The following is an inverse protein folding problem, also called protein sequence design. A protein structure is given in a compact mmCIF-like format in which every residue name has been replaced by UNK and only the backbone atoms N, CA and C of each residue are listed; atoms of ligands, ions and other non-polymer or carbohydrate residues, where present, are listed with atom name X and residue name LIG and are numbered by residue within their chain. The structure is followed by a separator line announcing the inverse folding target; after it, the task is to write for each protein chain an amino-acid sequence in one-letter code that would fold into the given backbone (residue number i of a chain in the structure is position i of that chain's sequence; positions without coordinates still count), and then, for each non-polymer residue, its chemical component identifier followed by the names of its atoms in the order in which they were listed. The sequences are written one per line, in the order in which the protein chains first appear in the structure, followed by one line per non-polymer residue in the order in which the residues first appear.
data_IF_765089447769
#
_entry.id   IF_765089447769
#
_cell.length_a   1.000
_cell.length_b   1.000
_cell.length_c   1.000
_cell.angle_alpha   90.00
_cell.angle_beta   90.00
_cell.angle_gamma   90.00
#
_symmetry.space_group_name_H-M   'P 1'
#
loop_
_entity.id
_entity.type
_entity.pdbx_description
1 polymer ?
#
# COMPACT_ATOMS: atom_id res chain seq x y z
N UNK A 1 22.63 -9.49 19.10
CA UNK A 1 21.14 -8.75 19.31
C UNK A 1 20.33 -8.76 18.44
N UNK A 2 19.17 -9.40 18.58
CA UNK A 2 17.92 -9.44 17.13
C UNK A 2 17.12 -7.98 17.28
N UNK A 3 17.87 -6.60 16.58
CA UNK A 3 16.53 -5.50 16.65
C UNK A 3 15.25 -6.19 15.57
N UNK A 4 14.14 -7.28 16.56
CA UNK A 4 12.92 -7.78 15.82
C UNK A 4 12.00 -5.98 15.75
N UNK A 5 11.56 -5.82 14.33
CA UNK A 5 10.91 -4.77 13.82
C UNK A 5 9.56 -4.31 14.72
N UNK A 6 9.52 -3.07 14.83
CA UNK A 6 8.44 -2.72 16.04
C UNK A 6 7.22 -2.86 15.86
N UNK A 7 7.02 -2.87 14.54
CA UNK A 7 5.04 -3.46 13.95
C UNK A 7 5.12 -5.43 13.98
N UNK A 8 6.45 -5.81 13.65
CA UNK A 8 6.65 -6.99 14.34
C UNK A 8 6.39 -7.24 16.03
N UNK A 9 7.16 -6.49 16.65
CA UNK A 9 6.54 -6.22 17.93
C UNK A 9 5.07 -6.37 18.40
N UNK A 10 4.51 -5.82 17.60
CA UNK A 10 2.95 -5.51 17.96
C UNK A 10 2.33 -6.62 17.47
N UNK A 11 2.16 -7.39 16.06
CA UNK A 11 2.01 -8.64 15.89
C UNK A 11 2.31 -9.94 16.75
N UNK A 12 3.82 -9.68 17.12
CA UNK A 12 4.62 -10.75 18.39
C UNK A 12 4.19 -10.39 19.59
N UNK A 13 4.06 -9.59 19.86
CA UNK A 13 3.63 -8.68 21.30
C UNK A 13 1.94 -9.58 21.53
N UNK A 14 0.81 -8.89 20.40
CA UNK A 14 -0.19 -9.98 20.61
C UNK A 14 0.11 -11.17 20.05
N UNK A 15 1.02 -11.78 19.51
CA UNK A 15 0.94 -13.62 19.42
C UNK A 15 1.46 -14.34 20.68
N UNK A 16 2.66 -13.39 21.21
CA UNK A 16 3.86 -14.05 22.46
C UNK A 16 2.28 -13.73 24.01
N UNK A 17 1.58 -12.67 24.11
CA UNK A 17 1.27 -12.92 24.94
C UNK A 17 -0.05 -14.19 25.02
N UNK A 18 -0.26 -15.09 23.33
CA UNK A 18 -1.31 -16.04 23.17
C UNK A 18 -0.29 -17.48 23.56
N UNK A 19 1.22 -16.93 23.38
CA UNK A 19 1.95 -18.24 23.92
C UNK A 19 2.44 -18.42 25.06
N UNK A 20 2.59 -17.60 25.78
CA UNK A 20 3.08 -17.31 27.18
C UNK A 20 2.12 -17.99 28.38
N UNK A 21 0.36 -17.63 28.05
CA UNK A 21 -0.49 -18.27 29.08
C UNK A 21 -1.06 -19.46 28.54
N UNK A 22 -0.48 -20.23 27.37
CA UNK A 22 -1.46 -21.71 27.41
C UNK A 22 0.00 -22.97 27.60
N UNK A 23 0.86 -22.13 29.15
CA UNK A 23 1.51 -23.72 29.51
C UNK A 23 0.67 -25.02 30.15
N UNK A 24 -0.71 -25.16 29.32
CA UNK A 24 -1.28 -26.58 29.84
C UNK A 24 -0.95 -27.38 28.95
N UNK A 25 -1.06 -28.36 29.60
CA UNK A 25 -0.80 -30.10 28.69
C UNK A 25 -2.00 -30.14 28.46
N UNK A 26 -2.21 -30.46 27.08
CA UNK A 26 -3.43 -31.70 26.76
C UNK A 26 -2.99 -32.35 25.30
N UNK A 27 -2.78 -33.25 25.23
CA UNK A 27 -2.60 -34.33 24.36
C UNK A 27 -3.43 -34.08 23.11
N UNK A 28 -2.30 -34.22 21.97
CA UNK A 28 -2.97 -34.46 20.31
C UNK A 28 -4.85 -35.04 19.69
N UNK A 29 -5.33 -34.71 19.43
CA UNK A 29 -6.94 -34.90 19.17
C UNK A 29 -6.13 -36.03 18.02
N UNK A 30 -6.81 -36.70 17.56
CA UNK A 30 -6.29 -38.11 16.50
C UNK A 30 -7.24 -37.71 15.05
N UNK A 31 -6.20 -38.16 14.06
CA UNK A 31 -6.73 -37.60 12.85
C UNK A 31 -7.76 -38.63 11.85
N UNK A 32 -9.30 -38.18 11.82
CA UNK A 32 -9.60 -39.50 10.70
C UNK A 32 -8.82 -39.28 9.25
N UNK A 33 -8.64 -40.31 8.67
CA UNK A 33 -8.29 -40.67 7.60
C UNK A 33 -9.20 -40.64 6.48
N UNK A 34 -9.01 -40.84 4.89
CA UNK A 34 -9.21 -40.59 3.87
C UNK A 34 -10.49 -41.46 3.46
N UNK A 35 -11.66 -40.33 2.48
CA UNK A 35 -12.30 -40.66 2.04
C UNK A 35 -12.44 -40.20 0.33
N UNK A 36 -12.27 -41.59 -0.30
CA UNK A 36 -11.96 -41.84 -1.87
C UNK A 36 -13.05 -41.87 -2.80
N UNK A 37 -13.23 -41.35 -4.05
CA UNK A 37 -13.68 -41.66 -5.28
C UNK A 37 -14.90 -40.61 -5.44
N UNK A 38 -14.71 -40.20 -7.06
CA UNK A 38 -14.82 -40.81 -7.91
C UNK A 38 -15.71 -39.53 -9.06
N UNK A 39 -14.72 -39.11 -10.25
CA UNK A 39 -15.01 -39.65 -11.44
C UNK A 39 -16.51 -38.88 -12.11
N UNK A 40 -16.80 -38.10 -13.07
CA UNK A 40 -17.03 -38.58 -14.41
C UNK A 40 -17.01 -37.25 -15.15
N UNK A 41 -16.46 -36.96 -16.04
CA UNK A 41 -16.74 -35.86 -17.48
C UNK A 41 -17.74 -37.11 -18.17
N UNK A 42 -18.55 -35.99 -19.16
CA UNK A 42 -18.47 -36.42 -20.72
C UNK A 42 -18.50 -34.66 -21.46
N UNK A 43 -17.93 -34.52 -22.51
CA UNK A 43 -17.93 -34.00 -23.58
C UNK A 43 -19.23 -34.09 -24.05
N UNK A 44 -19.35 -33.19 -25.20
CA UNK A 44 -19.04 -33.49 -26.64
C UNK A 44 -19.55 -32.51 -27.24
N UNK A 45 -18.93 -31.85 -28.40
CA UNK A 45 -19.07 -31.37 -29.82
C UNK A 45 -20.12 -30.18 -30.09
N UNK A 46 -19.82 -29.18 -30.82
CA UNK A 46 -19.70 -28.40 -31.99
C UNK A 46 -21.11 -27.28 -32.30
N UNK A 47 -20.80 -26.18 -33.22
CA UNK A 47 -20.27 -26.38 -34.46
C UNK A 47 -20.16 -24.90 -34.54
N UNK A 48 -19.85 -24.64 -36.41
CA UNK A 48 -19.42 -23.62 -37.00
C UNK A 48 -20.51 -22.52 -37.39
N UNK A 49 -20.32 -21.62 -37.83
CA UNK A 49 -20.46 -20.36 -38.82
C UNK A 49 -20.74 -19.43 -38.61
N UNK A 50 -19.53 -18.65 -39.16
CA UNK A 50 -19.72 -18.18 -40.65
C UNK A 50 -20.35 -16.28 -40.55
N UNK A 51 -19.08 -15.92 -41.58
CA UNK A 51 -19.59 -14.61 -42.31
C UNK A 51 -20.03 -13.23 -41.93
N UNK A 52 -19.16 -12.38 -42.09
CA UNK A 52 -19.14 -10.95 -43.28
C UNK A 52 -20.04 -10.10 -42.62
N UNK A 53 -19.57 -8.59 -42.05
CA UNK A 53 -18.79 -7.46 -43.42
C UNK A 53 -18.62 -5.93 -42.92
N UNK A 54 -17.94 -5.60 -43.58
CA UNK A 54 -17.21 -3.93 -43.30
C UNK A 54 -18.90 -3.39 -44.19
N UNK A 55 -18.38 -1.92 -42.73
CA UNK A 55 -18.72 -1.14 -44.52
C UNK A 55 -17.70 -0.11 -44.07
N UNK A 56 -16.64 -0.08 -45.41
CA UNK A 56 -15.96 1.61 -45.23
C UNK A 56 -16.93 2.94 -44.95
N UNK A 57 -16.73 3.76 -44.41
CA UNK A 57 -16.50 5.30 -44.34
C UNK A 57 -15.88 6.10 -44.58
N UNK A 58 -15.75 7.14 -45.40
CA UNK A 58 -14.46 7.77 -46.42
C UNK A 58 -14.29 9.13 -45.47
N UNK A 59 -12.71 9.07 -44.64
CA UNK A 59 -12.22 10.21 -44.51
C UNK A 59 -12.50 11.80 -45.43
N UNK A 60 -13.35 12.83 -44.24
CA UNK A 60 -13.17 13.81 -44.79
C UNK A 60 -12.48 15.04 -43.91
N UNK A 61 -11.48 15.53 -44.56
CA UNK A 61 -10.00 15.94 -43.66
C UNK A 61 -10.77 17.30 -43.40
N UNK A 62 -11.36 17.85 -42.72
CA UNK A 62 -11.98 19.39 -42.41
C UNK A 62 -10.28 20.20 -41.71
N UNK A 63 -10.04 21.03 -42.22
CA UNK A 63 -8.71 21.51 -40.96
C UNK A 63 -9.86 21.89 -40.30
N UNK A 64 -9.76 22.22 -38.85
CA UNK A 64 -10.01 23.01 -37.20
C UNK A 64 -8.81 24.31 -37.48
N UNK A 65 -9.67 25.49 -37.09
CA UNK A 65 -8.62 26.16 -36.71
C UNK A 65 -8.13 26.22 -35.25
N UNK A 66 -7.09 26.68 -35.04
CA UNK A 66 -5.81 26.24 -34.10
C UNK A 66 -6.65 27.76 -33.30
N UNK A 67 -7.35 27.22 -32.10
CA UNK A 67 -7.53 27.83 -30.93
C UNK A 67 -6.59 27.94 -30.09
N UNK A 68 -5.73 28.47 -29.74
CA UNK A 68 -4.79 28.52 -28.39
C UNK A 68 -5.65 28.83 -27.07
N UNK A 69 -6.19 27.95 -26.50
CA UNK A 69 -6.68 28.16 -25.66
C UNK A 69 -5.24 28.02 -24.01
N UNK A 70 -5.54 28.97 -23.45
CA UNK A 70 -4.40 28.95 -22.26
C UNK A 70 -5.03 27.61 -21.47
N UNK A 71 -4.37 26.26 -21.67
CA UNK A 71 -4.45 25.12 -20.81
C UNK A 71 -4.55 26.04 -19.36
N UNK A 72 -5.38 26.22 -18.68
CA UNK A 72 -5.73 26.33 -17.07
C UNK A 72 -5.76 24.78 -16.80
N UNK A 73 -4.10 24.16 -16.17
CA UNK A 73 -4.16 22.71 -15.49
C UNK A 73 -5.40 22.97 -14.70
N UNK A 74 -6.01 22.03 -14.86
CA UNK A 74 -6.81 21.75 -13.20
C UNK A 74 -5.96 21.78 -11.95
N UNK A 75 -7.07 22.34 -11.05
CA UNK A 75 -6.16 22.27 -9.75
C UNK A 75 -6.32 20.95 -9.42
N UNK A 76 -5.02 21.01 -8.52
CA UNK A 76 -4.36 19.75 -7.89
C UNK A 76 -5.05 18.97 -6.78
N UNK A 77 -5.53 17.87 -7.18
CA UNK A 77 -6.47 17.13 -6.34
C UNK A 77 -5.70 17.35 -5.03
N UNK A 78 -6.44 17.72 -3.97
CA UNK A 78 -6.36 17.64 -2.27
C UNK A 78 -7.23 16.30 -1.76
N UNK A 79 -6.73 15.50 -1.27
CA UNK A 79 -7.18 13.41 -0.85
C UNK A 79 -7.13 13.83 0.44
N UNK A 80 -6.97 13.88 1.36
CA UNK A 80 -6.85 14.14 3.13
C UNK A 80 -6.98 12.57 3.21
N UNK A 81 -5.75 12.12 4.70
CA UNK A 81 -5.88 10.81 4.66
C UNK A 81 -6.76 10.49 5.71
N UNK A 82 -7.54 9.79 5.23
CA UNK A 82 -8.54 8.86 6.03
C UNK A 82 -8.75 7.58 5.73
N UNK A 83 -7.68 6.89 6.64
CA UNK A 83 -7.72 5.54 6.74
C UNK A 83 -8.57 4.72 6.94
N UNK A 84 -8.83 3.88 5.99
CA UNK A 84 -9.55 2.72 6.35
C UNK A 84 -8.94 1.61 6.05
N UNK A 85 -7.93 1.13 6.35
CA UNK A 85 -6.75 0.09 6.82
C UNK A 85 -5.51 0.44 6.90
N UNK A 86 -5.10 -0.78 7.06
CA UNK A 86 -3.15 -0.08 7.43
C UNK A 86 -2.41 -0.15 6.09
N UNK A 87 -1.66 1.04 5.72
CA UNK A 87 -1.27 1.50 4.94
C UNK A 87 -0.11 2.50 5.37
N UNK A 88 0.71 2.79 3.95
CA UNK A 88 1.20 4.45 3.88
C UNK A 88 0.63 5.71 3.07
N UNK A 89 0.36 6.90 3.78
CA UNK A 89 0.17 8.06 3.01
C UNK A 89 1.33 9.45 2.88
N UNK A 90 1.59 9.64 1.58
CA UNK A 90 2.45 10.09 0.77
C UNK A 90 2.05 11.35 0.35
N UNK A 91 2.41 12.62 0.43
CA UNK A 91 1.96 14.19 -0.45
C UNK A 91 3.46 14.15 -1.14
N UNK A 92 2.98 14.84 -1.95
CA UNK A 92 3.78 15.62 -3.13
C UNK A 92 4.98 16.72 -2.58
N UNK A 93 4.83 17.23 -1.02
CA UNK A 93 5.90 17.80 -0.36
C UNK A 93 6.65 16.91 0.57
N UNK A 94 6.71 15.92 0.35
CA UNK A 94 7.05 14.62 1.13
C UNK A 94 6.79 14.23 2.81
N UNK A 95 5.54 15.17 2.92
CA UNK A 95 4.81 14.22 3.99
C UNK A 95 4.80 12.91 4.15
N UNK A 96 5.30 12.17 5.20
CA UNK A 96 4.87 10.68 5.22
C UNK A 96 3.95 10.21 6.47
N UNK A 97 2.92 9.37 6.20
CA UNK A 97 2.35 9.22 7.27
C UNK A 97 1.96 7.49 7.36
N UNK A 98 2.17 6.73 8.35
CA UNK A 98 1.34 5.33 7.87
C UNK A 98 0.01 5.52 8.85
N UNK A 99 -0.82 4.50 8.37
CA UNK A 99 -2.46 4.15 9.37
C UNK A 99 -1.73 2.75 10.40
N UNK A 100 -2.05 1.55 10.94
CA UNK A 100 -2.69 0.83 11.55
C UNK A 100 -3.60 0.78 12.24
N UNK A 101 -4.54 -0.21 11.07
CA UNK A 101 -5.84 -0.61 11.49
C UNK A 101 -6.10 -1.78 12.01
N UNK A 102 -6.31 -2.87 13.22
CA UNK A 102 -6.47 -3.29 13.65
C UNK A 102 -7.95 -3.92 14.86
N UNK A 103 -8.28 -4.72 14.80
CA UNK A 103 -9.32 -5.61 15.09
C UNK A 103 -8.89 -5.18 17.07
N UNK A 104 -9.47 -4.88 17.67
CA UNK A 104 -9.55 -4.08 19.01
C UNK A 104 -10.54 -4.85 19.71
N UNK A 105 -11.09 -6.31 19.58
CA UNK A 105 -11.86 -7.19 19.83
C UNK A 105 -11.20 -8.14 21.03
N UNK A 106 -11.60 -8.13 22.56
CA UNK A 106 -11.14 -9.15 23.85
C UNK A 106 -12.50 -10.04 23.65
N UNK A 107 -13.29 -9.83 23.06
CA UNK A 107 -13.89 -11.18 23.62
C UNK A 107 -13.92 -12.34 23.01
N UNK A 108 -13.17 -12.77 22.28
CA UNK A 108 -12.67 -13.69 22.05
C UNK A 108 -11.38 -14.34 22.73
N UNK A 109 -11.17 -13.63 23.82
CA UNK A 109 -10.35 -14.34 24.71
C UNK A 109 -11.16 -14.45 25.78
N UNK A 110 -10.78 -15.62 27.09
CA UNK A 110 -11.72 -15.99 27.98
C UNK A 110 -11.36 -15.20 29.11
N UNK A 111 -10.51 -13.76 29.06
CA UNK A 111 -9.78 -13.03 29.81
C UNK A 111 -9.37 -11.54 29.16
N UNK A 112 -10.06 -10.39 29.40
CA UNK A 112 -9.34 -8.66 28.67
C UNK A 112 -7.81 -8.61 28.43
N UNK A 113 -7.16 -8.91 27.90
CA UNK A 113 -6.55 -8.99 27.34
C UNK A 113 -5.31 -8.14 27.50
N UNK A 114 -5.76 -6.64 26.97
CA UNK A 114 -5.28 -5.07 26.89
C UNK A 114 -6.33 -4.25 27.03
N UNK A 115 -6.82 -3.05 27.61
CA UNK A 115 -6.92 -1.98 27.34
C UNK A 115 -6.18 -0.44 26.33
N UNK A 116 -7.59 0.30 26.30
CA UNK A 116 -6.81 1.50 25.73
C UNK A 116 -5.59 2.17 26.16
N UNK A 117 -5.87 2.05 27.58
CA UNK A 117 -4.73 2.41 28.22
C UNK A 117 -3.26 2.21 27.92
N UNK A 118 -3.28 1.05 28.42
CA UNK A 118 -1.80 -0.14 27.85
C UNK A 118 -1.71 -0.11 26.48
N UNK A 119 -2.36 -0.03 25.96
CA UNK A 119 -2.38 0.41 24.23
C UNK A 119 -1.46 1.69 23.90
N UNK A 120 -1.87 2.66 24.52
CA UNK A 120 -1.57 4.28 24.43
C UNK A 120 -0.21 4.24 25.17
N UNK A 121 -0.01 3.19 26.41
CA UNK A 121 1.19 3.38 26.97
C UNK A 121 2.19 2.82 26.42
N UNK A 122 1.93 1.96 26.00
CA UNK A 122 2.44 0.66 25.37
C UNK A 122 3.44 1.58 24.14
N UNK A 123 2.63 2.07 22.80
CA UNK A 123 2.76 3.25 21.76
C UNK A 123 3.48 4.10 22.49
N UNK A 124 3.07 4.93 23.17
CA UNK A 124 3.77 6.20 23.79
C UNK A 124 5.48 5.79 24.05
N UNK A 125 5.58 4.43 24.59
CA UNK A 125 6.94 4.55 25.09
C UNK A 125 7.48 3.49 24.13
N UNK A 126 7.37 2.96 22.94
CA UNK A 126 7.71 2.77 21.84
C UNK A 126 8.33 3.92 21.34
N UNK A 127 7.75 4.54 20.90
CA UNK A 127 7.60 6.07 20.12
C UNK A 127 8.53 6.62 20.59
N UNK A 128 8.95 6.99 22.17
CA UNK A 128 10.12 7.59 23.10
C UNK A 128 11.25 6.83 22.60
N UNK A 129 11.05 5.18 22.83
CA UNK A 129 11.97 4.69 22.83
C UNK A 129 13.05 4.87 21.84
N UNK A 130 12.63 4.83 20.88
CA UNK A 130 12.79 5.27 19.09
C UNK A 130 13.57 6.57 19.00
N UNK A 131 12.76 7.39 19.32
CA UNK A 131 13.04 9.37 19.37
C UNK A 131 14.35 9.31 20.00
N UNK A 132 14.07 8.89 21.74
CA UNK A 132 15.47 8.63 22.33
C UNK A 132 16.92 8.31 21.45
N UNK A 133 16.41 7.10 21.11
CA UNK A 133 17.78 6.42 20.31
C UNK A 133 18.02 7.35 19.01
N UNK A 134 17.49 8.22 18.57
CA UNK A 134 17.56 8.74 17.21
C UNK A 134 18.19 10.30 18.05
N UNK A 135 17.91 10.78 19.29
CA UNK A 135 17.87 12.20 19.74
C UNK A 135 17.42 13.40 19.00
N UNK A 136 16.36 13.01 17.92
CA UNK A 136 15.44 13.77 17.57
C UNK A 136 13.87 13.49 17.55
N UNK A 137 12.86 14.31 17.13
CA UNK A 137 11.51 14.08 17.06
C UNK A 137 11.39 12.92 15.68
N UNK A 138 11.63 12.27 15.16
CA UNK A 138 12.06 11.81 14.28
C UNK A 138 9.98 11.02 14.20
N UNK A 139 9.47 10.19 14.92
CA UNK A 139 8.17 9.75 14.83
C UNK A 139 7.53 10.68 15.71
N UNK A 140 5.95 11.19 15.26
CA UNK A 140 4.92 10.70 16.08
C UNK A 140 4.12 10.73 16.37
N UNK A 141 3.00 10.63 17.41
CA UNK A 141 1.46 10.02 17.15
C UNK A 141 0.66 11.25 17.14
N UNK A 142 0.17 11.18 16.06
CA UNK A 142 -0.50 11.95 15.34
C UNK A 142 -2.10 11.67 15.74
N UNK A 143 -2.73 10.50 16.00
CA UNK A 143 -4.06 9.50 16.50
C UNK A 143 -3.74 8.31 16.85
N UNK A 144 -4.31 7.93 17.88
CA UNK A 144 -4.67 6.93 18.46
C UNK A 144 -6.10 6.50 19.11
N UNK A 145 -7.43 5.83 18.08
CA UNK A 145 -8.33 6.05 18.75
C UNK A 145 -8.72 4.05 18.75
N UNK A 146 -10.06 4.18 19.41
CA UNK A 146 -10.40 2.53 19.67
C UNK A 146 -11.77 2.75 19.25
N UNK A 147 -12.29 2.78 18.36
CA UNK A 147 -14.07 2.95 17.91
C UNK A 147 -14.33 1.41 17.19
N UNK A 148 -15.73 1.04 17.85
CA UNK A 148 -16.72 0.04 17.44
C UNK A 148 -15.64 -1.27 17.13
N UNK A 149 -14.80 -1.33 18.14
CA UNK A 149 -14.00 -2.73 18.73
C UNK A 149 -12.40 -2.75 17.24
N UNK A 150 -12.31 -1.90 16.62
CA UNK A 150 -11.19 -1.30 16.25
C UNK A 150 -10.31 -0.45 16.66
N UNK A 151 -9.11 -0.72 16.40
CA UNK A 151 -7.79 0.51 17.02
C UNK A 151 -7.35 0.85 15.52
N UNK A 152 -7.06 2.27 15.53
CA UNK A 152 -6.76 3.06 14.99
C UNK A 152 -5.79 3.62 15.42
N UNK A 153 -4.18 3.85 14.58
CA UNK A 153 -3.00 3.92 15.06
C UNK A 153 -2.82 5.08 13.99
N UNK A 154 -2.43 6.29 13.77
CA UNK A 154 -1.48 6.79 12.99
C UNK A 154 -0.38 7.55 13.37
N UNK A 155 0.46 7.73 12.19
CA UNK A 155 2.06 8.29 12.95
C UNK A 155 2.40 8.86 11.89
N UNK A 156 2.98 10.37 11.86
CA UNK A 156 4.03 10.71 11.48
C UNK A 156 5.42 10.65 11.31
N UNK A 157 5.81 10.60 10.56
CA UNK A 157 7.67 10.33 10.29
C UNK A 157 8.00 12.03 9.79
N UNK A 158 9.51 12.19 10.10
CA UNK A 158 9.99 13.39 9.98
C UNK A 158 10.65 13.20 8.36
N UNK A 159 10.67 11.87 7.89
CA UNK A 159 11.52 11.40 6.45
C UNK A 159 11.19 9.85 6.44
N UNK A 160 11.02 9.52 4.97
CA UNK A 160 11.29 8.47 4.94
C UNK A 160 12.44 7.41 5.59
N UNK A 161 13.18 7.35 5.94
CA UNK A 161 14.60 6.58 6.41
C UNK A 161 13.75 6.77 8.24
N UNK A 162 13.66 7.62 8.69
CA UNK A 162 12.78 7.12 10.05
C UNK A 162 11.83 6.15 9.36
N UNK A 163 10.90 6.15 8.98
CA UNK A 163 9.76 5.27 8.66
C UNK A 163 10.28 4.16 8.62
N UNK A 164 11.11 3.63 7.96
CA UNK A 164 11.82 2.24 7.67
C UNK A 164 12.59 1.97 8.51
N UNK A 165 13.25 2.42 9.56
CA UNK A 165 13.80 2.64 10.61
C UNK A 165 13.13 2.07 11.80
N UNK A 166 11.90 3.23 12.08
CA UNK A 166 11.30 2.66 12.91
C UNK A 166 9.78 1.36 12.66
N UNK A 167 9.49 1.21 11.07
CA UNK A 167 9.05 -0.22 10.92
C UNK A 167 10.22 -1.28 10.73
N UNK A 168 10.94 -1.26 10.70
CA UNK A 168 12.13 -1.82 11.01
C UNK A 168 12.58 -3.22 9.99
N UNK A 169 13.07 -4.28 9.87
CA UNK A 169 13.72 -4.98 8.83
C UNK A 169 12.59 -6.10 8.26
N UNK A 170 11.71 -6.46 9.26
CA UNK A 170 10.71 -7.74 9.21
C UNK A 170 9.17 -7.01 8.46
N UNK A 171 9.22 -5.65 8.17
CA UNK A 171 8.11 -4.84 7.81
C UNK A 171 7.88 -5.20 6.83
N UNK A 172 7.12 -5.31 5.89
CA UNK A 172 7.04 -5.73 4.47
C UNK A 172 7.42 -4.53 3.55
N UNK A 173 7.59 -3.33 3.56
CA UNK A 173 8.52 -2.11 3.14
C UNK A 173 9.38 -2.46 3.12
N UNK A 174 10.49 -2.75 2.49
CA UNK A 174 12.01 -2.18 2.04
C UNK A 174 12.49 -1.45 1.52
N UNK A 175 11.80 -0.81 0.96
CA UNK A 175 12.27 0.54 0.26
C UNK A 175 11.35 1.60 -0.19
N UNK A 176 11.60 3.30 0.11
CA UNK A 176 10.77 3.97 -0.24
C UNK A 176 11.64 5.32 -0.02
N UNK A 177 10.87 5.84 -0.95
CA UNK A 177 11.49 7.39 -1.76
C UNK A 177 10.38 8.03 -2.43
N UNK A 178 10.21 9.62 -2.45
CA UNK A 178 9.74 10.46 -3.00
C UNK A 178 10.70 11.37 -3.99
N UNK A 179 10.75 11.35 -5.31
CA UNK A 179 11.79 12.12 -6.46
C UNK A 179 11.17 12.93 -7.30
N UNK A 180 11.76 13.80 -7.37
CA UNK A 180 11.68 15.11 -8.75
C UNK A 180 11.87 13.30 -10.13
N UNK A 181 11.08 13.91 -11.39
CA UNK A 181 10.96 12.82 -12.29
C UNK A 181 12.35 13.14 -12.59
N UNK A 182 13.70 14.19 -12.65
CA UNK A 182 14.66 13.78 -13.18
C UNK A 182 15.70 13.22 -12.52
N UNK A 183 15.52 13.58 -10.72
CA UNK A 183 16.48 12.25 -10.54
C UNK A 183 15.94 10.80 -10.33
N UNK A 184 14.76 10.76 -10.47
CA UNK A 184 13.99 8.86 -10.52
C UNK A 184 14.65 8.38 -12.08
N UNK A 185 14.92 9.14 -13.13
CA UNK A 185 15.23 8.62 -14.36
C UNK A 185 17.10 8.53 -13.99
N UNK A 186 17.49 9.22 -13.42
CA UNK A 186 18.91 9.42 -12.71
C UNK A 186 18.90 8.14 -12.09
N UNK A 187 18.31 7.84 -11.15
CA UNK A 187 18.59 6.95 -10.32
C UNK A 187 18.46 5.49 -10.53
N UNK A 188 16.98 5.44 -11.39
CA UNK A 188 16.60 4.36 -11.38
C UNK A 188 15.96 3.60 -12.51
N UNK A 189 15.93 2.74 -12.76
CA UNK A 189 15.97 2.26 -14.61
C UNK A 189 14.32 2.07 -14.07
N UNK A 190 13.56 2.43 -14.03
CA UNK A 190 12.05 2.66 -14.73
C UNK A 190 11.32 2.29 -15.59
N UNK A 191 10.89 1.35 -16.14
CA UNK A 191 9.82 0.77 -17.49
C UNK A 191 8.54 0.42 -16.56
N UNK A 192 7.60 -0.35 -17.69
CA UNK A 192 6.42 -1.21 -17.27
C UNK A 192 5.41 -0.22 -17.13
N UNK A 193 5.71 1.06 -17.30
CA UNK A 193 4.33 1.83 -16.32
C UNK A 193 3.29 1.24 -17.08
N UNK A 194 2.07 1.49 -16.38
CA UNK A 194 0.56 1.36 -17.01
C UNK A 194 -0.15 2.76 -16.43
N UNK A 195 -0.78 3.01 -17.42
CA UNK A 195 -2.11 4.49 -16.75
C UNK A 195 -2.76 3.70 -15.67
N UNK A 196 -3.99 4.14 -15.01
CA UNK A 196 -4.62 4.52 -14.37
C UNK A 196 -5.81 3.02 -14.81
N UNK A 197 -5.73 2.91 -16.30
CA UNK A 197 -6.60 1.38 -17.00
C UNK A 197 -5.69 0.62 -17.32
N UNK A 198 -4.43 0.16 -16.77
CA UNK A 198 -3.36 -0.58 -16.83
C UNK A 198 -3.53 -0.95 -18.59
N UNK A 199 -3.19 0.41 -19.12
CA UNK A 199 -2.75 0.61 -20.79
C UNK A 199 -1.65 0.94 -20.53
N UNK A 200 -0.31 0.61 -21.29
CA UNK A 200 1.08 0.67 -21.46
C UNK A 200 1.33 1.56 -21.41
N UNK A 201 2.62 2.38 -21.11
CA UNK A 201 2.93 3.77 -21.21
C UNK A 201 4.22 3.95 -21.48
N UNK A 202 4.63 4.76 -22.09
CA UNK A 202 6.16 4.88 -22.57
C UNK A 202 6.85 5.93 -21.68
N UNK A 203 8.07 6.00 -20.91
CA UNK A 203 8.72 6.89 -20.20
C UNK A 203 8.51 8.20 -20.08
N UNK A 204 8.51 8.78 -21.10
CA UNK A 204 8.81 9.90 -22.01
C UNK A 204 7.46 10.70 -21.66
N UNK A 205 6.27 9.82 -21.89
CA UNK A 205 4.58 10.45 -21.77
C UNK A 205 4.72 10.25 -20.47
N UNK A 206 4.73 9.39 -19.45
CA UNK A 206 4.84 9.51 -18.17
C UNK A 206 5.27 10.65 -16.93
N UNK A 207 6.81 11.07 -17.83
CA UNK A 207 7.12 12.20 -17.06
C UNK A 207 7.03 13.45 -17.61
N UNK A 208 6.39 13.73 -18.68
CA UNK A 208 6.22 14.98 -19.50
C UNK A 208 5.99 16.15 -18.50
N UNK A 209 5.32 15.85 -17.89
CA UNK A 209 4.75 16.93 -17.39
C UNK A 209 5.96 17.15 -16.30
N UNK A 210 6.06 18.48 -15.76
CA UNK A 210 7.40 18.52 -15.09
C UNK A 210 6.90 18.40 -13.31
N UNK A 211 5.72 19.04 -13.45
CA UNK A 211 5.11 18.91 -12.42
C UNK A 211 4.80 17.83 -11.52
N UNK A 212 4.60 16.40 -11.73
CA UNK A 212 4.78 14.88 -11.24
C UNK A 212 5.79 14.73 -10.45
N UNK A 213 5.88 13.83 -9.37
CA UNK A 213 6.54 13.23 -8.36
C UNK A 213 6.07 11.81 -8.75
N UNK A 214 7.51 10.90 -8.33
CA UNK A 214 7.56 10.01 -8.38
C UNK A 214 7.62 8.95 -7.09
N UNK A 215 7.09 8.28 -6.70
CA UNK A 215 7.09 7.23 -5.72
C UNK A 215 7.46 5.74 -6.04
N UNK A 216 9.00 5.99 -5.61
CA UNK A 216 9.44 4.68 -5.60
C UNK A 216 9.27 3.58 -4.18
N UNK A 217 8.56 2.63 -4.52
CA UNK A 217 8.31 1.60 -3.54
C UNK A 217 9.07 -0.16 -3.50
N UNK A 218 9.48 -0.77 -3.05
CA UNK A 218 9.45 -2.29 -2.56
C UNK A 218 9.21 -2.63 -1.52
N UNK A 219 7.95 -3.80 -1.35
CA UNK A 219 7.61 -4.19 -0.53
C UNK A 219 5.83 -4.19 -0.69
N UNK A 220 5.26 -4.99 0.38
CA UNK A 220 4.20 -4.93 0.04
C UNK A 220 2.90 -3.96 1.19
N UNK A 221 2.19 -3.47 0.24
CA UNK A 221 1.57 -2.28 1.07
C UNK A 221 0.97 -1.22 0.37
N UNK A 222 -0.49 -0.79 1.21
CA UNK A 222 -1.40 0.08 0.44
C UNK A 222 -0.51 1.30 0.36
N UNK A 223 -0.54 2.41 -0.41
CA UNK A 223 -0.56 3.34 -0.57
C UNK A 223 -1.60 4.16 -1.01
N UNK A 224 -1.65 5.47 -0.29
CA UNK A 224 -2.59 6.31 -0.42
C UNK A 224 -1.64 7.65 -0.91
N UNK A 225 -2.29 8.50 -1.72
CA UNK A 225 -1.52 9.33 -2.15
C UNK A 225 -2.30 11.23 -2.03
N UNK A 226 -1.59 11.58 -1.11
CA UNK A 226 -2.45 13.29 -1.99
C UNK A 226 -2.22 13.97 -3.27
N UNK A 227 -2.65 13.14 -3.96
CA UNK A 227 -2.35 13.54 -5.41
C UNK A 227 -3.57 12.73 -6.78
N UNK A 228 -3.81 12.58 -7.64
CA UNK A 228 -3.86 11.81 -8.93
C UNK A 228 -2.54 11.04 -9.43
N UNK A 229 -3.43 9.66 -9.03
CA UNK A 229 -2.34 9.37 -9.77
C UNK A 229 -2.58 9.10 -11.30
N UNK A 230 -1.23 9.48 -12.34
CA UNK A 230 -1.15 9.51 -13.36
C UNK A 230 -0.80 8.15 -14.42
N UNK A 231 0.40 7.51 -13.69
CA UNK A 231 1.15 5.71 -13.96
C UNK A 231 1.57 5.54 -13.00
N UNK A 232 1.68 3.69 -13.25
CA UNK A 232 2.04 3.05 -11.99
C UNK A 232 2.95 1.61 -12.65
N UNK A 233 3.50 1.07 -12.04
CA UNK A 233 4.23 0.11 -12.64
C UNK A 233 3.34 -1.00 -12.47
N UNK A 234 3.60 -2.11 -13.81
CA UNK A 234 2.09 -2.98 -14.02
C UNK A 234 2.49 -4.20 -13.02
N UNK A 235 1.34 -4.91 -12.81
CA UNK A 235 0.66 -5.33 -11.66
C UNK A 235 0.59 -5.02 -10.39
N UNK A 236 0.82 -3.04 -9.86
CA UNK A 236 0.00 -2.68 -8.90
C UNK A 236 -1.64 -2.62 -9.46
N UNK A 237 -2.05 -2.72 -8.28
CA UNK A 237 -3.42 -2.20 -7.97
C UNK A 237 -4.44 -1.14 -7.96
N UNK A 238 -5.09 -0.47 -8.20
CA UNK A 238 -5.97 0.39 -7.88
C UNK A 238 -7.01 0.10 -7.08
N UNK A 239 -7.02 0.55 -5.92
CA UNK A 239 -8.17 0.30 -4.98
C UNK A 239 -9.14 1.31 -4.38
N UNK A 240 -8.86 2.45 -4.99
CA UNK A 240 -9.11 3.73 -4.71
C UNK A 240 -8.92 4.76 -5.60
N UNK A 241 -9.33 5.77 -5.86
CA UNK A 241 -9.24 7.11 -6.82
C UNK A 241 -7.34 7.43 -6.90
N UNK A 242 -7.25 7.75 -5.14
CA UNK A 242 -5.72 7.77 -4.94
C UNK A 242 -4.92 7.13 -4.14
N UNK A 243 -5.41 5.59 -4.62
CA UNK A 243 -5.21 4.45 -3.64
C UNK A 243 -4.48 3.45 -4.64
N UNK A 244 -3.32 2.48 -4.54
CA UNK A 244 -2.92 1.59 -5.32
C UNK A 244 -2.10 1.07 -4.55
N UNK A 245 -2.11 -0.56 -4.20
CA UNK A 245 -2.07 -1.51 -3.80
C UNK A 245 -0.74 -2.17 -4.19
N UNK A 246 0.69 -2.09 -4.03
CA UNK A 246 1.91 -2.46 -4.18
C UNK A 246 2.35 -3.70 -3.21
N UNK A 247 2.51 -4.90 -4.51
CA UNK A 247 2.27 -6.40 -3.90
C UNK A 247 4.11 -6.96 -4.59
N UNK A 248 4.74 -6.35 -5.01
CA UNK A 248 5.60 -6.67 -5.22
C UNK A 248 7.64 -6.32 -4.18
N UNK A 249 7.67 -7.70 -3.33
CA UNK A 249 8.95 -7.33 -2.50
C UNK A 249 9.95 -7.53 -2.59
N UNK A 250 10.42 -7.67 -4.21
CA UNK A 250 11.49 -7.73 -4.75
C UNK A 250 12.35 -6.56 -5.38
N UNK A 251 11.89 -6.19 -6.55
CA UNK A 251 11.98 -5.31 -7.36
C UNK A 251 11.44 -3.56 -6.70
N UNK A 252 11.63 -2.83 -7.65
CA UNK A 252 11.28 -1.27 -7.27
C UNK A 252 10.04 -1.43 -8.54
N UNK A 253 9.00 -0.57 -7.63
CA UNK A 253 7.96 -0.44 -7.86
C UNK A 253 7.85 1.29 -7.87
N UNK A 254 7.13 1.61 -9.56
CA UNK A 254 6.69 3.43 -9.07
C UNK A 254 5.24 3.32 -8.98
N UNK A 255 4.91 4.91 -8.74
CA UNK A 255 3.86 5.30 -8.72
C UNK A 255 4.49 6.99 -9.21
N UNK A 256 3.78 7.45 -10.70
CA UNK A 256 3.91 8.50 -11.24
C UNK A 256 2.54 9.35 -10.60
N UNK A 257 2.46 10.38 -10.16
CA UNK A 257 1.40 11.11 -9.40
C UNK A 257 1.58 13.31 -9.39
N UNK A 258 0.68 13.42 -9.35
CA UNK A 258 0.65 15.12 -9.16
C UNK A 258 -0.38 15.35 -8.79
#
# INVERSE_FOLDING_TARGET
MLKKSLISVILILGLLLMLTACGGKEDPPTLPGPGTAETTAPVTESEQGSTTKEPTTTARRTKAPTTTQPTTEPPLADYPFEPTGSGIYVTRDGVLKSAEVTSFDNRKFPQVRYDEAELKEFIDKEVKAFNDSKKENAVTVEELTVKGGEATLVLNYADFDSFLEFQGPDFDVKHLALLEREDAVRKYNISNLVDTSGVKTDLLIALQDSDVKVLVVTGKTLVTLNGDILYMSAGMSMTGVNMVRCEDDVNYSYVVFR
#
